data_IF_380343479649
#
_entry.id   IF_380343479649
#
_cell.length_a   1.000
_cell.length_b   1.000
_cell.length_c   1.000
_cell.angle_alpha   90.00
_cell.angle_beta   90.00
_cell.angle_gamma   90.00
#
_symmetry.space_group_name_H-M   'P 1'
#
loop_
_entity.id
_entity.type
_entity.pdbx_description
1 polymer ?
#
# COMPACT_ATOMS: atom_id res chain seq x y z
N UNK A 1 -9.52 -5.38 28.86
CA UNK A 1 -10.31 -6.83 28.90
C UNK A 1 -10.70 -6.75 27.26
N UNK A 2 -10.75 -7.80 26.78
CA UNK A 2 -11.46 -8.22 25.40
C UNK A 2 -13.42 -8.50 25.79
N UNK A 3 -14.22 -7.85 25.32
CA UNK A 3 -15.09 -7.75 25.74
C UNK A 3 -16.24 -9.87 25.62
N UNK A 4 -16.83 -10.32 26.55
CA UNK A 4 -17.21 -11.36 25.69
C UNK A 4 -18.57 -11.31 24.89
N UNK A 5 -17.98 -11.48 23.73
CA UNK A 5 -19.07 -11.30 22.41
C UNK A 5 -19.48 -12.47 21.47
N UNK A 6 -20.84 -12.82 21.34
CA UNK A 6 -21.31 -13.83 20.45
C UNK A 6 -20.20 -14.31 19.44
N UNK A 7 -20.05 -15.00 19.20
CA UNK A 7 -19.37 -15.93 17.57
C UNK A 7 -19.85 -14.88 16.88
N UNK A 8 -19.07 -14.77 15.63
CA UNK A 8 -19.51 -14.28 14.63
C UNK A 8 -19.99 -15.21 13.49
N UNK A 9 -20.88 -15.38 12.53
CA UNK A 9 -21.60 -16.16 11.59
C UNK A 9 -20.59 -16.07 10.60
N UNK A 10 -20.15 -17.39 10.55
CA UNK A 10 -18.84 -17.65 9.26
C UNK A 10 -20.17 -18.05 7.73
N UNK A 11 -19.58 -16.81 6.67
CA UNK A 11 -20.10 -17.27 5.67
C UNK A 11 -19.52 -17.96 4.33
N UNK A 12 -19.79 -19.34 4.34
CA UNK A 12 -19.61 -20.58 4.06
C UNK A 12 -19.93 -20.85 2.66
N UNK A 13 -21.33 -20.78 2.83
CA UNK A 13 -22.41 -20.94 2.14
C UNK A 13 -23.33 -20.23 1.17
N UNK A 14 -24.21 -20.51 0.10
CA UNK A 14 -24.70 -19.30 -0.56
C UNK A 14 -26.04 -19.09 0.08
N UNK A 15 -26.60 -19.77 1.62
CA UNK A 15 -27.60 -19.41 2.29
C UNK A 15 -27.04 -18.28 3.11
N UNK A 16 -25.66 -18.48 3.60
CA UNK A 16 -25.24 -17.44 4.85
C UNK A 16 -24.82 -16.30 4.30
N UNK A 17 -24.74 -16.46 2.28
CA UNK A 17 -24.45 -14.85 2.05
C UNK A 17 -25.58 -14.11 1.64
N UNK A 18 -26.74 -15.15 1.41
CA UNK A 18 -28.04 -14.78 1.18
C UNK A 18 -28.38 -14.02 2.87
N UNK A 19 -28.53 -14.45 4.12
CA UNK A 19 -28.50 -14.22 4.93
C UNK A 19 -27.54 -12.84 4.99
N UNK A 20 -26.08 -12.73 5.17
CA UNK A 20 -25.35 -11.51 5.02
C UNK A 20 -26.18 -10.37 4.12
N UNK A 21 -26.34 -10.84 2.79
CA UNK A 21 -26.79 -9.84 1.71
C UNK A 21 -28.16 -9.05 2.51
N UNK A 22 -29.38 -9.72 2.80
CA UNK A 22 -30.32 -9.24 3.67
C UNK A 22 -30.00 -8.06 4.70
N UNK A 23 -29.25 -8.77 5.64
CA UNK A 23 -28.60 -7.93 6.71
C UNK A 23 -28.04 -6.77 6.51
N UNK A 24 -27.46 -6.69 5.37
CA UNK A 24 -26.59 -5.01 4.45
C UNK A 24 -27.38 -4.57 3.72
N UNK A 25 -28.77 -5.12 2.79
CA UNK A 25 -29.99 -4.45 2.48
C UNK A 25 -30.70 -3.66 3.84
N UNK A 26 -30.92 -4.03 5.11
CA UNK A 26 -31.41 -2.93 6.14
C UNK A 26 -30.29 -2.03 6.74
N UNK A 27 -29.37 -2.51 6.40
CA UNK A 27 -28.28 -1.82 7.29
C UNK A 27 -27.62 -0.50 6.74
N UNK A 28 -27.78 0.79 7.09
CA UNK A 28 -27.71 2.45 7.07
C UNK A 28 -25.83 2.55 6.54
N UNK A 29 -25.07 1.69 7.61
CA UNK A 29 -24.14 1.61 7.48
C UNK A 29 -23.14 -0.07 7.93
N UNK A 30 -21.89 0.05 7.77
CA UNK A 30 -21.45 -1.20 7.88
C UNK A 30 -19.75 -1.25 8.25
N UNK A 31 -19.28 -1.77 8.97
CA UNK A 31 -17.53 -1.96 8.85
C UNK A 31 -17.07 -3.33 7.80
N UNK A 32 -15.44 -2.97 7.36
CA UNK A 32 -15.07 -4.41 6.64
C UNK A 32 -13.73 -3.58 6.77
N UNK A 33 -13.25 -5.30 6.86
CA UNK A 33 -11.58 -5.33 6.74
C UNK A 33 -11.55 -6.76 6.13
N UNK A 34 -10.01 -7.02 6.03
CA UNK A 34 -10.14 -7.97 4.81
C UNK A 34 -8.69 -8.99 5.40
N UNK A 35 -8.64 -10.14 5.29
CA UNK A 35 -7.19 -10.80 5.81
C UNK A 35 -6.63 -11.39 4.45
N UNK A 36 -5.24 -11.45 3.88
CA UNK A 36 -4.46 -12.44 2.51
C UNK A 36 -3.83 -13.02 3.20
N UNK A 37 -2.96 -13.53 2.16
CA UNK A 37 -2.15 -14.87 2.20
C UNK A 37 -0.84 -14.13 2.08
N UNK A 38 -0.63 -12.67 1.29
CA UNK A 38 0.77 -12.53 1.19
C UNK A 38 2.10 -13.06 1.44
N UNK A 39 2.02 -13.33 3.00
CA UNK A 39 3.11 -13.79 3.44
C UNK A 39 3.92 -15.68 3.08
N UNK A 40 2.24 -15.83 3.01
CA UNK A 40 2.58 -17.56 2.27
C UNK A 40 2.16 -17.82 1.20
N UNK A 41 1.44 -17.06 0.40
CA UNK A 41 0.92 -17.53 -0.86
C UNK A 41 1.49 -16.61 -2.34
N UNK A 42 1.76 -17.21 -3.89
CA UNK A 42 1.88 -16.16 -4.53
C UNK A 42 1.12 -17.10 -5.71
N UNK A 43 0.29 -16.05 -6.53
CA UNK A 43 -0.40 -14.97 -6.27
C UNK A 43 -0.90 -14.64 -4.81
N UNK A 44 -0.95 -13.38 -4.63
CA UNK A 44 -1.48 -13.25 -2.50
C UNK A 44 -2.72 -13.00 -3.59
N UNK A 45 -3.52 -13.35 -2.16
CA UNK A 45 -5.56 -13.42 -2.24
C UNK A 45 -6.04 -12.62 -0.92
N UNK A 46 -7.11 -12.47 -1.18
CA UNK A 46 -8.34 -11.78 -0.14
C UNK A 46 -8.65 -13.69 0.18
N UNK A 47 -8.24 -13.73 2.02
CA UNK A 47 -8.65 -15.28 2.15
C UNK A 47 -10.13 -15.45 3.32
N UNK A 48 -9.99 -13.80 3.84
CA UNK A 48 -11.29 -13.51 4.74
C UNK A 48 -12.18 -12.26 4.68
N UNK A 49 -12.77 -11.91 4.90
CA UNK A 49 -13.41 -10.40 4.34
C UNK A 49 -14.43 -10.43 5.66
N UNK A 50 -13.83 -9.79 6.72
CA UNK A 50 -14.84 -9.37 7.73
C UNK A 50 -16.25 -8.28 7.69
N UNK A 51 -17.10 -8.28 8.33
CA UNK A 51 -18.34 -7.53 8.10
C UNK A 51 -18.87 -7.46 9.44
N UNK A 52 -19.03 -6.11 9.92
CA UNK A 52 -19.73 -5.72 10.93
C UNK A 52 -20.99 -4.67 10.72
N UNK A 53 -22.82 -5.00 10.69
CA UNK A 53 -23.13 -4.39 10.42
C UNK A 53 -24.71 -4.61 11.82
N UNK A 54 -24.76 -3.47 12.18
CA UNK A 54 -25.22 -3.41 13.51
C UNK A 54 -24.49 -4.29 14.59
N UNK A 55 -25.41 -5.16 15.38
CA UNK A 55 -24.71 -5.60 16.40
C UNK A 55 -24.19 -6.92 16.17
N UNK A 56 -24.32 -7.45 14.32
CA UNK A 56 -23.83 -8.96 14.06
C UNK A 56 -22.17 -8.74 13.26
N UNK A 57 -22.12 -9.83 13.46
CA UNK A 57 -20.20 -9.86 12.89
C UNK A 57 -20.12 -10.71 11.98
N UNK A 58 -19.99 -11.11 11.05
CA UNK A 58 -19.71 -11.54 9.69
C UNK A 58 -18.56 -11.89 9.27
N UNK A 59 -18.33 -13.63 9.31
CA UNK A 59 -16.54 -13.70 8.72
C UNK A 59 -17.00 -14.43 6.94
N UNK A 60 -16.71 -14.08 6.15
CA UNK A 60 -17.22 -14.54 4.97
C UNK A 60 -16.03 -15.28 4.22
N UNK A 61 -15.67 -16.39 4.31
CA UNK A 61 -14.86 -17.15 3.52
C UNK A 61 -14.88 -17.41 2.05
N UNK A 62 -13.92 -16.40 1.14
CA UNK A 62 -13.98 -15.97 -0.27
C UNK A 62 -13.17 -17.41 -0.75
N UNK A 63 -12.63 -18.51 -0.14
CA UNK A 63 -11.86 -19.45 -0.22
C UNK A 63 -12.75 -20.81 -0.92
N UNK A 64 -14.76 -20.95 0.05
CA UNK A 64 -14.93 -21.50 -0.34
C UNK A 64 -15.81 -21.97 -1.49
N UNK A 65 -15.55 -20.72 -2.05
CA UNK A 65 -16.01 -20.31 -3.50
C UNK A 65 -17.60 -20.05 -3.57
N UNK A 66 -18.26 -19.39 -2.90
CA UNK A 66 -19.13 -18.80 -3.00
C UNK A 66 -19.00 -17.42 -3.63
N UNK A 67 -20.72 -16.90 -3.97
CA UNK A 67 -20.58 -15.97 -5.00
C UNK A 67 -20.51 -14.47 -3.97
N UNK A 68 -19.67 -13.65 -4.53
CA UNK A 68 -19.71 -12.50 -3.51
C UNK A 68 -19.99 -11.51 -4.46
N UNK A 69 -20.77 -11.48 -6.03
CA UNK A 69 -21.44 -10.36 -6.42
C UNK A 69 -22.32 -9.46 -5.71
N UNK A 70 -23.02 -10.44 -4.75
CA UNK A 70 -23.68 -9.69 -4.28
C UNK A 70 -22.98 -8.50 -2.99
N UNK A 71 -21.84 -8.24 -2.25
CA UNK A 71 -21.31 -7.69 -1.39
C UNK A 71 -20.47 -6.82 -2.51
N UNK A 72 -20.06 -6.75 -3.72
CA UNK A 72 -19.51 -6.14 -4.41
C UNK A 72 -21.05 -4.98 -4.70
N UNK A 73 -22.12 -5.44 -4.85
CA UNK A 73 -23.26 -4.15 -4.93
C UNK A 73 -23.41 -3.63 -3.73
N UNK A 74 -23.38 -4.30 -2.43
CA UNK A 74 -23.43 -3.30 -1.54
C UNK A 74 -21.99 -2.56 -1.01
N UNK A 75 -21.07 -2.38 -1.49
CA UNK A 75 -19.99 -1.92 -1.46
C UNK A 75 -20.35 -0.46 -2.36
N UNK A 76 -20.59 -0.88 -3.61
CA UNK A 76 -20.68 0.17 -5.01
C UNK A 76 -22.13 0.77 -4.44
N UNK A 77 -22.87 0.84 -3.51
CA UNK A 77 -24.13 1.75 -3.22
C UNK A 77 -23.83 2.58 -2.18
N UNK A 78 -23.89 4.01 -2.93
CA UNK A 78 -23.45 5.73 -2.25
C UNK A 78 -24.43 5.78 -1.26
N UNK A 79 -25.70 4.81 -0.69
CA UNK A 79 -26.65 5.06 0.15
C UNK A 79 -26.04 4.30 1.44
N UNK A 80 -25.06 3.40 1.10
CA UNK A 80 -24.48 2.51 2.43
C UNK A 80 -23.14 3.34 2.75
N UNK A 81 -23.20 3.58 4.06
CA UNK A 81 -21.60 4.22 4.25
C UNK A 81 -20.63 2.54 4.78
N UNK A 82 -19.58 2.83 4.25
CA UNK A 82 -18.60 1.81 4.65
C UNK A 82 -17.64 2.18 5.67
N UNK A 83 -17.32 1.53 6.60
CA UNK A 83 -16.98 1.73 7.53
C UNK A 83 -15.35 0.97 7.78
N UNK A 84 -14.18 1.40 7.66
CA UNK A 84 -12.91 0.96 7.37
C UNK A 84 -12.02 1.29 8.15
N UNK A 85 -10.75 0.70 8.71
CA UNK A 85 -9.38 1.52 9.29
C UNK A 85 -7.98 0.77 8.49
N UNK A 86 -7.65 2.00 7.77
CA UNK A 86 -6.71 2.13 7.20
C UNK A 86 -6.82 1.24 6.03
N UNK A 87 -7.88 1.41 5.36
CA UNK A 87 -9.17 0.49 4.36
C UNK A 87 -7.71 0.56 2.78
N UNK A 88 -6.98 0.89 2.66
CA UNK A 88 -6.22 1.18 0.96
C UNK A 88 -6.05 -0.12 0.53
N UNK A 89 -5.16 -0.94 1.64
CA UNK A 89 -4.68 -2.24 1.35
C UNK A 89 -6.41 -3.08 0.99
N UNK A 90 -7.14 -3.15 1.72
CA UNK A 90 -8.42 -4.06 1.56
C UNK A 90 -9.46 -3.81 0.76
N UNK A 91 -9.25 -2.61 0.38
CA UNK A 91 -10.03 -1.77 -0.95
C UNK A 91 -9.19 -2.37 -2.40
N UNK A 92 -8.03 -2.28 -2.31
CA UNK A 92 -6.87 -2.18 -3.30
C UNK A 92 -6.88 -4.01 -3.71
N UNK A 93 -7.01 -4.76 -2.55
CA UNK A 93 -7.18 -6.31 -2.45
C UNK A 93 -8.55 -6.44 -3.12
N UNK A 94 -9.57 -5.96 -3.07
CA UNK A 94 -11.21 -6.38 -3.25
C UNK A 94 -10.93 -5.77 -4.46
N UNK A 95 -10.35 -4.80 -5.26
CA UNK A 95 -10.74 -4.00 -6.14
C UNK A 95 -9.48 -5.50 -7.38
N UNK A 96 -8.98 -5.72 -6.92
CA UNK A 96 -7.95 -6.60 -7.76
C UNK A 96 -8.69 -8.07 -7.91
N UNK A 97 -9.31 -8.76 -6.74
CA UNK A 97 -9.52 -9.73 -6.92
C UNK A 97 -10.85 -10.33 -7.28
N UNK A 98 -11.73 -8.97 -6.86
CA UNK A 98 -13.06 -9.58 -7.19
C UNK A 98 -13.84 -8.33 -8.21
N UNK A 99 -12.60 -7.27 -8.90
CA UNK A 99 -13.43 -5.89 -9.70
C UNK A 99 -14.37 -4.92 -8.70
N UNK A 100 -14.53 -5.19 -7.86
CA UNK A 100 -15.76 -4.31 -6.17
C UNK A 100 -15.04 -3.04 -7.11
N UNK A 101 -15.83 -2.18 -6.52
CA UNK A 101 -16.03 -1.02 -6.69
C UNK A 101 -16.83 -0.51 -5.16
N UNK A 102 -16.39 0.97 -5.12
CA UNK A 102 -16.70 1.47 -3.41
C UNK A 102 -16.94 2.45 -3.77
N UNK A 103 -18.06 3.00 -2.91
CA UNK A 103 -18.58 4.57 -2.59
C UNK A 103 -19.11 4.84 -1.29
N UNK A 104 -19.27 5.91 -0.98
CA UNK A 104 -19.08 6.46 0.81
C UNK A 104 -18.87 5.80 1.10
N UNK A 105 -17.52 6.11 1.44
CA UNK A 105 -16.28 5.59 2.58
C UNK A 105 -15.99 6.47 4.05
N UNK A 106 -15.39 6.11 5.07
CA UNK A 106 -15.38 6.75 6.12
C UNK A 106 -14.05 5.73 6.77
N UNK A 107 -12.62 5.80 6.72
CA UNK A 107 -11.78 5.83 7.81
C UNK A 107 -11.66 6.23 8.84
N UNK A 108 -11.77 5.20 9.99
CA UNK A 108 -11.63 5.73 11.38
C UNK A 108 -9.75 5.77 11.64
N UNK A 109 -8.95 5.20 10.87
CA UNK A 109 -7.29 5.58 11.11
C UNK A 109 -7.18 7.20 10.37
N UNK A 110 -7.59 7.40 9.36
CA UNK A 110 -7.68 8.85 8.82
C UNK A 110 -7.84 9.79 9.38
N UNK A 111 -9.53 9.49 10.01
CA UNK A 111 -10.23 10.23 11.09
C UNK A 111 -9.72 10.48 12.55
N UNK A 112 -8.63 9.79 12.78
CA UNK A 112 -7.84 9.32 14.23
C UNK A 112 -6.70 10.71 14.18
N UNK A 113 -6.39 9.98 13.00
CA UNK A 113 -4.95 10.89 12.49
C UNK A 113 -5.07 12.12 12.03
N UNK A 114 -6.64 12.49 11.62
CA UNK A 114 -6.98 13.92 11.61
C UNK A 114 -7.36 14.66 13.24
N UNK A 115 -7.93 14.06 13.58
CA UNK A 115 -7.99 14.29 15.27
C UNK A 115 -6.61 14.40 15.80
N UNK A 116 -5.50 14.28 15.65
CA UNK A 116 -4.19 14.17 15.74
C UNK A 116 -4.11 12.98 17.26
N UNK A 117 -4.34 12.24 16.95
CA UNK A 117 -4.26 10.98 17.84
C UNK A 117 -2.55 10.72 17.29
N UNK A 118 -1.78 10.35 18.21
CA UNK A 118 -0.22 10.10 18.29
C UNK A 118 -0.25 8.74 17.34
N UNK A 119 -0.98 7.20 18.00
CA UNK A 119 -0.98 6.54 17.09
C UNK A 119 -2.03 5.84 16.65
N UNK A 120 -2.56 6.16 15.33
CA UNK A 120 -3.59 6.23 14.56
C UNK A 120 -4.04 4.80 14.52
N UNK A 121 -3.45 3.85 14.52
CA UNK A 121 -3.66 2.46 14.74
C UNK A 121 -4.73 1.58 15.49
N UNK A 122 -4.87 0.76 14.82
CA UNK A 122 -6.60 0.34 15.60
C UNK A 122 -6.46 -0.30 16.88
N UNK A 123 -5.59 -1.19 17.65
CA UNK A 123 -5.17 -1.40 18.37
C UNK A 123 -5.01 -0.12 19.46
N UNK A 124 -4.77 0.96 19.15
CA UNK A 124 -4.46 2.01 20.12
C UNK A 124 -5.80 2.76 20.15
N UNK A 125 -6.68 3.22 19.24
CA UNK A 125 -7.69 3.85 19.32
C UNK A 125 -8.50 2.57 19.48
N UNK A 126 -8.90 1.43 19.48
CA UNK A 126 -9.85 0.72 20.83
C UNK A 126 -9.52 0.42 21.85
N UNK A 127 -8.29 0.49 22.51
CA UNK A 127 -7.51 0.70 23.84
C UNK A 127 -7.73 2.36 23.86
N UNK A 128 -7.97 3.26 23.77
CA UNK A 128 -8.55 4.54 24.29
C UNK A 128 -9.57 4.69 24.15
N UNK A 129 -10.53 4.16 23.13
CA UNK A 129 -11.88 4.67 22.88
C UNK A 129 -12.59 3.73 23.54
N UNK A 130 -12.35 2.21 23.83
CA UNK A 130 -13.25 1.04 24.55
C UNK A 130 -12.41 0.30 25.89
N UNK A 131 -10.96 0.52 26.24
CA UNK A 131 -10.45 -0.44 26.84
C UNK A 131 -10.19 -1.72 25.83
N UNK A 132 -10.17 -1.76 24.65
CA UNK A 132 -10.02 -3.49 24.30
C UNK A 132 -8.58 -3.22 23.82
N UNK A 133 -8.18 -4.59 23.92
CA UNK A 133 -6.70 -5.08 24.03
C UNK A 133 -6.64 -5.64 22.63
N UNK A 134 -5.81 -5.61 21.46
CA UNK A 134 -5.58 -6.44 20.16
C UNK A 134 -4.37 -7.40 20.46
N UNK A 135 -4.60 -8.82 19.79
CA UNK A 135 -3.49 -9.40 19.83
C UNK A 135 -2.70 -9.14 18.78
N UNK A 136 -1.80 -8.32 18.10
CA UNK A 136 -1.37 -8.22 16.96
C UNK A 136 -0.16 -9.18 16.39
N UNK A 137 -0.07 -10.37 17.35
CA UNK A 137 0.49 -11.25 16.83
C UNK A 137 -0.32 -12.44 15.62
N UNK A 138 -1.37 -12.12 15.21
CA UNK A 138 -2.34 -12.52 14.44
C UNK A 138 -2.47 -12.09 13.13
N UNK A 139 -2.15 -10.51 13.02
CA UNK A 139 -1.67 -9.99 11.62
C UNK A 139 -1.16 -10.43 10.63
N UNK A 140 0.25 -11.75 11.20
CA UNK A 140 0.54 -12.48 9.87
C UNK A 140 0.65 -13.63 10.10
N UNK A 141 -0.86 -14.49 10.66
CA UNK A 141 -1.29 -15.41 10.51
C UNK A 141 -1.50 -16.23 9.07
N UNK A 142 -1.79 -17.41 9.23
CA UNK A 142 -1.67 -18.09 7.59
C UNK A 142 -3.08 -17.79 7.77
N UNK A 143 -3.72 -17.37 6.69
CA UNK A 143 -5.10 -16.86 6.98
C UNK A 143 -5.97 -17.79 5.66
N UNK A 144 -4.84 -18.28 4.79
CA UNK A 144 -5.43 -19.46 3.62
C UNK A 144 -5.68 -20.81 4.21
N UNK A 145 -4.98 -21.00 5.76
CA UNK A 145 -5.17 -22.39 6.09
C UNK A 145 -6.83 -22.58 6.86
N UNK A 146 -7.42 -23.45 6.48
CA UNK A 146 -8.59 -23.79 7.28
C UNK A 146 -8.54 -25.45 7.91
N UNK A 147 -9.03 -25.48 9.23
CA UNK A 147 -10.07 -24.66 9.52
C UNK A 147 -9.95 -23.00 9.97
N UNK A 148 -10.27 -22.15 10.44
CA UNK A 148 -9.62 -20.70 11.40
C UNK A 148 -9.57 -21.25 12.71
N UNK A 149 -8.48 -21.36 13.25
CA UNK A 149 -8.57 -21.51 14.66
C UNK A 149 -9.46 -20.28 15.70
N UNK A 150 -10.18 -20.29 16.69
CA UNK A 150 -10.56 -19.60 17.67
C UNK A 150 -9.80 -18.52 17.61
N UNK A 151 -9.13 -18.32 18.20
CA UNK A 151 -8.39 -17.07 18.01
C UNK A 151 -8.13 -16.16 16.97
N UNK A 152 -8.33 -16.97 15.32
CA UNK A 152 -8.47 -15.94 14.62
C UNK A 152 -9.89 -15.58 14.12
N UNK A 153 -10.60 -16.15 14.52
CA UNK A 153 -12.03 -15.86 14.16
C UNK A 153 -12.42 -15.13 15.30
N UNK A 154 -11.94 -14.74 16.36
CA UNK A 154 -12.02 -13.74 17.84
C UNK A 154 -11.26 -12.15 17.22
N UNK A 155 -10.08 -12.26 16.68
CA UNK A 155 -9.16 -11.51 15.93
C UNK A 155 -9.94 -10.76 15.01
N UNK A 156 -10.51 -11.22 13.82
CA UNK A 156 -11.24 -10.90 12.68
C UNK A 156 -12.52 -10.37 13.11
N UNK A 157 -12.99 -11.07 14.14
CA UNK A 157 -14.27 -10.26 14.65
C UNK A 157 -14.12 -9.06 15.23
N UNK A 158 -13.05 -8.93 15.90
CA UNK A 158 -12.48 -7.85 16.87
C UNK A 158 -12.38 -6.50 15.84
N UNK A 159 -11.48 -6.57 14.79
CA UNK A 159 -10.76 -6.01 13.54
C UNK A 159 -11.98 -4.96 13.14
N UNK A 160 -13.51 -5.74 13.07
CA UNK A 160 -14.45 -4.53 12.45
C UNK A 160 -15.32 -4.41 13.39
N UNK A 161 -15.93 -4.82 14.43
CA UNK A 161 -17.24 -4.75 15.43
C UNK A 161 -16.99 -3.63 16.04
N UNK A 162 -15.81 -2.53 16.55
CA UNK A 162 -15.57 -1.38 16.98
C UNK A 162 -15.46 -0.43 16.05
N UNK A 163 -15.64 -0.60 14.67
CA UNK A 163 -15.43 -0.02 13.62
C UNK A 163 -16.35 1.35 13.55
N UNK A 164 -17.43 0.99 13.24
CA UNK A 164 -19.23 2.05 13.66
C UNK A 164 -19.27 2.50 14.61
N UNK A 165 -19.17 2.34 15.81
CA UNK A 165 -19.15 3.06 17.40
C UNK A 165 -17.84 3.43 17.52
N UNK A 166 -16.39 3.45 16.86
CA UNK A 166 -15.63 4.35 17.04
C UNK A 166 -15.92 5.40 15.85
N UNK A 167 -16.26 5.05 14.61
CA UNK A 167 -16.52 6.26 13.76
C UNK A 167 -17.78 7.52 14.49
N UNK A 168 -18.94 6.87 15.34
CA UNK A 168 -19.59 7.82 15.79
C UNK A 168 -18.93 8.49 16.96
N UNK A 169 -17.94 8.18 17.41
CA UNK A 169 -17.11 9.01 18.44
C UNK A 169 -16.60 10.06 17.59
N UNK A 170 -15.82 9.41 16.74
CA UNK A 170 -15.10 10.54 16.00
C UNK A 170 -15.72 11.89 14.93
N UNK A 171 -16.87 11.77 14.31
CA UNK A 171 -17.66 12.63 13.69
C UNK A 171 -17.67 13.17 14.16
N UNK A 172 -18.54 13.60 15.58
CA UNK A 172 -18.71 15.03 16.27
C UNK A 172 -17.71 16.09 16.51
N UNK A 173 -16.68 15.38 16.74
CA UNK A 173 -15.20 15.82 17.28
C UNK A 173 -14.32 16.15 15.99
N UNK A 174 -14.61 15.65 14.80
CA UNK A 174 -13.86 16.00 13.35
C UNK A 174 -14.74 17.62 12.92
N UNK A 175 -15.86 17.06 12.98
CA UNK A 175 -16.99 18.61 13.05
C UNK A 175 -16.45 19.68 13.91
N UNK A 176 -16.67 19.87 15.05
CA UNK A 176 -16.06 20.82 15.92
C UNK A 176 -14.72 21.36 15.71
N UNK A 177 -14.02 20.67 15.07
CA UNK A 177 -12.43 20.83 14.60
C UNK A 177 -12.59 21.56 13.35
N UNK A 178 -13.18 21.14 12.50
CA UNK A 178 -13.50 21.98 11.08
C UNK A 178 -12.68 20.60 10.48
N UNK A 179 -12.49 19.75 10.59
CA UNK A 179 -11.28 18.53 9.85
C UNK A 179 -12.29 17.10 8.98
N UNK A 180 -13.60 17.40 9.18
CA UNK A 180 -14.26 16.15 8.41
C UNK A 180 -13.63 16.47 6.54
N UNK A 181 -13.70 17.74 6.15
CA UNK A 181 -13.33 17.55 4.99
C UNK A 181 -12.02 16.50 4.59
N UNK A 182 -10.95 16.71 5.66
CA UNK A 182 -9.82 15.99 5.33
C UNK A 182 -10.12 14.10 5.46
N UNK A 183 -10.70 13.82 6.05
CA UNK A 183 -11.74 12.29 6.12
C UNK A 183 -12.43 12.08 4.85
N UNK A 184 -13.47 13.17 4.36
CA UNK A 184 -13.75 12.98 3.33
C UNK A 184 -13.18 12.76 1.95
N UNK A 185 -11.84 13.65 1.71
CA UNK A 185 -11.16 13.90 0.79
C UNK A 185 -10.04 12.54 0.48
N UNK A 186 -9.78 11.71 1.83
CA UNK A 186 -8.85 10.80 1.54
C UNK A 186 -9.71 9.56 0.69
N UNK A 187 -10.87 9.29 1.72
CA UNK A 187 -12.41 8.39 1.09
C UNK A 187 -12.08 8.32 -0.43
N UNK A 188 -12.62 10.06 -0.73
CA UNK A 188 -12.47 10.15 -2.26
C UNK A 188 -11.18 9.37 -2.94
N UNK A 189 -10.27 9.65 -2.26
CA UNK A 189 -9.05 9.01 -3.15
C UNK A 189 -8.76 7.35 -2.79
N UNK A 190 -9.75 7.01 -2.19
CA UNK A 190 -9.56 5.48 -1.40
C UNK A 190 -10.46 4.86 -2.61
N UNK A 191 -12.16 5.60 -3.20
CA UNK A 191 -13.04 5.24 -3.87
C UNK A 191 -12.49 5.52 -5.49
N UNK A 192 -11.16 6.10 -5.97
CA UNK A 192 -10.45 6.22 -7.17
C UNK A 192 -9.87 5.33 -7.22
N UNK A 193 -9.03 4.90 -5.99
CA UNK A 193 -7.66 3.77 -6.11
C UNK A 193 -8.33 2.73 -7.11
N UNK A 194 -7.05 2.57 -7.83
CA UNK A 194 -6.89 1.64 -8.82
C UNK A 194 -6.07 0.73 -8.40
N UNK A 195 -6.33 -1.17 -8.36
CA UNK A 195 -6.13 -1.67 -7.99
C UNK A 195 -4.62 -2.30 -8.49
N UNK A 196 -3.90 -2.68 -7.64
CA UNK A 196 -1.92 -2.54 -8.47
C UNK A 196 -1.98 -3.44 -9.13
N UNK A 197 -0.98 -3.24 -9.95
CA UNK A 197 -0.47 -4.31 -11.79
C UNK A 197 -0.44 -5.32 -10.89
N UNK A 198 -0.65 -6.40 -11.33
CA UNK A 198 -0.44 -7.37 -10.97
C UNK A 198 0.60 -8.41 -12.42
N UNK A 199 0.66 -7.58 -13.14
CA UNK A 199 1.84 -7.60 -14.47
C UNK A 199 3.27 -8.07 -14.34
N UNK A 200 3.72 -9.14 -14.29
CA UNK A 200 5.38 -9.23 -14.02
C UNK A 200 6.23 -8.60 -15.62
N UNK A 201 6.68 -7.63 -14.86
CA UNK A 201 7.67 -7.03 -15.18
C UNK A 201 9.06 -7.39 -15.44
N UNK A 202 9.60 -8.10 -16.23
CA UNK A 202 11.46 -8.72 -15.79
C UNK A 202 12.27 -7.36 -16.06
N UNK A 203 12.34 -6.31 -15.98
CA UNK A 203 12.62 -5.45 -16.11
C UNK A 203 12.94 -4.92 -14.47
N UNK A 204 11.87 -4.95 -13.73
CA UNK A 204 11.91 -4.48 -12.48
C UNK A 204 13.44 -4.86 -11.84
N UNK A 205 14.09 -5.56 -11.85
CA UNK A 205 15.18 -6.58 -11.60
C UNK A 205 15.60 -4.85 -10.86
N UNK A 206 15.77 -4.23 -12.00
CA UNK A 206 16.55 -2.70 -11.64
C UNK A 206 16.36 -1.78 -10.44
N UNK A 207 15.39 -2.38 -9.99
CA UNK A 207 14.54 -1.82 -8.65
C UNK A 207 15.16 -2.49 -7.51
N UNK A 208 15.88 -3.48 -7.72
CA UNK A 208 16.29 -4.32 -6.25
C UNK A 208 17.75 -3.24 -5.99
N UNK A 209 18.25 -3.48 -4.71
CA UNK A 209 19.31 -2.85 -4.10
C UNK A 209 20.19 -3.24 -4.58
N UNK A 210 21.18 -2.49 -4.82
CA UNK A 210 22.22 -3.01 -6.13
C UNK A 210 22.72 -3.36 -7.27
N UNK A 211 21.18 -3.49 -7.82
CA UNK A 211 21.20 -3.77 -8.77
C UNK A 211 22.03 -2.97 -9.93
N UNK A 212 22.17 -1.85 -9.48
CA UNK A 212 22.54 -0.54 -10.62
C UNK A 212 24.21 -0.41 -10.26
N UNK A 213 24.67 -1.21 -9.13
CA UNK A 213 25.94 -1.20 -8.98
C UNK A 213 26.87 -2.64 -9.62
N UNK A 214 25.94 -3.37 -10.50
CA UNK A 214 26.70 -4.34 -11.12
C UNK A 214 27.45 -4.21 -12.61
N UNK A 215 28.15 -5.09 -12.56
CA UNK A 215 28.52 -4.77 -14.40
C UNK A 215 27.55 -5.34 -15.29
N UNK A 216 27.77 -4.79 -16.87
CA UNK A 216 26.90 -5.78 -18.05
C UNK A 216 26.63 -6.85 -17.56
N UNK A 217 27.30 -7.95 -17.72
CA UNK A 217 27.28 -9.55 -17.31
C UNK A 217 26.66 -9.78 -16.34
N UNK A 218 26.91 -8.94 -15.01
CA UNK A 218 25.85 -9.16 -14.07
C UNK A 218 24.83 -8.83 -13.94
N UNK A 219 24.30 -7.52 -14.50
CA UNK A 219 23.40 -7.06 -14.65
C UNK A 219 22.13 -8.54 -15.73
N UNK A 220 22.60 -8.81 -17.16
CA UNK A 220 22.00 -9.77 -17.08
C UNK A 220 21.60 -11.39 -16.80
N UNK A 221 22.60 -11.30 -15.90
CA UNK A 221 22.30 -12.28 -14.83
C UNK A 221 21.33 -11.89 -13.88
N UNK A 222 21.22 -11.27 -13.38
CA UNK A 222 20.39 -10.43 -12.40
C UNK A 222 18.69 -10.66 -12.98
N UNK A 223 19.04 -10.15 -14.26
CA UNK A 223 17.65 -10.08 -14.87
C UNK A 223 16.89 -11.67 -15.11
N UNK A 224 17.74 -12.58 -15.70
CA UNK A 224 17.32 -13.59 -15.92
C UNK A 224 16.89 -14.64 -14.24
N UNK A 225 17.73 -14.55 -13.39
CA UNK A 225 17.58 -14.94 -11.71
C UNK A 225 16.17 -14.20 -11.36
N UNK A 226 16.23 -13.29 -11.82
CA UNK A 226 14.55 -12.11 -11.63
C UNK A 226 13.56 -13.14 -12.48
N UNK A 227 13.54 -13.26 -13.36
CA UNK A 227 12.26 -14.20 -14.24
C UNK A 227 12.17 -15.73 -13.87
N UNK A 228 13.55 -16.28 -13.42
CA UNK A 228 13.89 -17.75 -12.47
C UNK A 228 13.00 -17.82 -11.48
N UNK A 229 12.86 -16.33 -10.71
CA UNK A 229 12.65 -16.47 -9.12
C UNK A 229 10.94 -16.50 -9.29
N UNK A 230 10.53 -15.65 -10.54
CA UNK A 230 8.85 -15.32 -10.45
C UNK A 230 8.23 -16.75 -10.83
N UNK A 231 8.93 -17.36 -12.50
CA UNK A 231 8.73 -19.06 -12.62
C UNK A 231 8.27 -19.74 -10.93
N UNK A 232 9.55 -19.68 -10.53
CA UNK A 232 9.68 -20.64 -8.88
C UNK A 232 8.68 -20.34 -8.21
N UNK A 233 8.10 -19.12 -8.25
CA UNK A 233 7.06 -18.43 -7.07
C UNK A 233 5.84 -18.98 -7.30
N UNK A 234 5.41 -18.63 -9.02
CA UNK A 234 4.35 -19.59 -8.95
C UNK A 234 4.22 -20.80 -9.27
N UNK A 235 5.51 -21.73 -9.60
CA UNK A 235 5.21 -23.11 -9.35
C UNK A 235 5.38 -23.46 -7.99
N UNK A 236 5.76 -23.01 -6.94
CA UNK A 236 5.66 -23.35 -5.77
C UNK A 236 4.28 -22.85 -5.31
N UNK A 237 3.78 -21.89 -5.61
CA UNK A 237 3.14 -20.91 -5.01
C UNK A 237 3.30 -20.29 -3.91
N UNK A 238 4.58 -19.74 -3.89
CA UNK A 238 5.52 -19.03 -2.86
C UNK A 238 5.61 -17.89 -3.11
N UNK A 239 5.86 -17.08 -1.92
CA UNK A 239 6.07 -15.00 -2.33
C UNK A 239 7.64 -15.16 -2.98
N UNK A 240 7.72 -14.92 -4.03
CA UNK A 240 9.26 -14.56 -3.98
C UNK A 240 10.39 -14.58 -3.31
N UNK A 241 10.29 -13.57 -2.36
CA UNK A 241 10.60 -13.46 -0.73
C UNK A 241 11.35 -14.63 -0.32
N UNK A 242 10.53 -15.42 -0.48
CA UNK A 242 10.82 -16.90 0.14
C UNK A 242 11.14 -17.86 -0.18
N UNK A 243 11.29 -17.38 -1.65
CA UNK A 243 11.51 -18.76 -2.74
C UNK A 243 13.41 -18.69 -2.59
N UNK A 244 13.88 -16.95 -3.40
CA UNK A 244 14.96 -16.35 -3.01
C UNK A 244 15.01 -15.13 -2.56
N UNK A 245 15.55 -14.73 -1.58
CA UNK A 245 15.24 -13.44 -1.13
C UNK A 245 16.48 -12.28 -2.07
N UNK A 246 15.92 -11.16 -2.35
CA UNK A 246 16.34 -10.04 -2.70
C UNK A 246 18.12 -9.79 -3.33
N UNK A 247 18.39 -10.17 -1.42
CA UNK A 247 19.84 -9.55 -1.52
C UNK A 247 20.81 -10.99 -1.92
N UNK A 248 20.44 -12.15 -1.24
CA UNK A 248 21.03 -13.63 -2.27
C UNK A 248 20.58 -13.22 -4.01
N UNK A 249 19.71 -12.85 -4.12
CA UNK A 249 19.72 -12.50 -5.72
C UNK A 249 20.52 -11.94 -6.50
N UNK A 250 20.98 -10.72 -5.65
CA UNK A 250 21.88 -9.72 -6.41
C UNK A 250 22.92 -10.24 -6.09
N UNK A 251 23.55 -11.14 -5.00
CA UNK A 251 24.45 -11.67 -4.41
C UNK A 251 25.03 -12.79 -6.04
N UNK A 252 24.19 -13.29 -6.12
CA UNK A 252 24.22 -15.12 -6.84
C UNK A 252 24.90 -13.97 -8.28
N UNK A 253 24.03 -13.12 -8.61
CA UNK A 253 24.31 -12.21 -9.87
C UNK A 253 25.85 -11.41 -9.73
N UNK A 254 26.47 -11.07 -9.00
CA UNK A 254 27.27 -10.37 -8.70
C UNK A 254 28.24 -11.66 -8.78
N UNK A 255 28.59 -12.48 -7.87
CA UNK A 255 29.15 -13.84 -8.05
C UNK A 255 29.29 -14.60 -9.19
N UNK A 256 28.71 -14.46 -9.81
CA UNK A 256 28.34 -15.53 -10.99
C UNK A 256 28.58 -17.06 -11.15
N UNK A 257 28.42 -17.74 -10.10
CA UNK A 257 28.34 -18.91 -9.89
C UNK A 257 28.46 -19.74 -10.53
N UNK A 258 29.51 -20.72 -11.00
CA UNK A 258 29.55 -21.93 -12.09
C UNK A 258 29.34 -23.16 -11.59
N UNK A 259 29.25 -23.35 -10.06
CA UNK A 259 29.04 -24.56 -9.22
C UNK A 259 27.79 -24.86 -8.26
N UNK A 260 27.45 -25.38 -7.90
CA UNK A 260 26.36 -25.82 -6.98
C UNK A 260 27.31 -25.65 -5.59
N UNK A 261 28.74 -25.67 -5.52
CA UNK A 261 29.55 -25.65 -4.52
C UNK A 261 29.69 -24.33 -4.05
N UNK A 262 29.85 -23.22 -5.40
CA UNK A 262 29.98 -22.33 -5.45
C UNK A 262 28.94 -21.22 -4.81
N UNK A 263 27.56 -21.62 -4.92
CA UNK A 263 26.08 -21.26 -4.37
C UNK A 263 25.92 -21.67 -3.19
N UNK A 264 26.80 -22.73 -2.44
CA UNK A 264 26.54 -22.75 -0.90
C UNK A 264 27.31 -21.95 -0.37
N UNK A 265 28.18 -21.06 -1.15
CA UNK A 265 29.22 -20.36 -0.43
C UNK A 265 28.65 -18.85 -0.54
N UNK A 266 27.30 -18.48 -0.83
CA UNK A 266 26.24 -17.18 -0.94
C UNK A 266 25.68 -16.85 0.20
N UNK A 267 26.00 -16.14 0.96
CA UNK A 267 25.69 -15.52 2.14
C UNK A 267 23.52 -15.34 1.81
N UNK A 268 23.01 -15.80 2.60
CA UNK A 268 21.40 -15.25 1.93
C UNK A 268 20.84 -16.95 1.35
N UNK A 269 21.63 -17.37 0.87
CA UNK A 269 21.18 -19.08 0.07
C UNK A 269 21.55 -20.19 0.37
N UNK A 270 21.06 -20.79 0.97
CA UNK A 270 20.75 -21.84 2.30
C UNK A 270 20.99 -22.83 1.39
N UNK A 271 22.11 -23.94 2.21
CA UNK A 271 21.85 -25.19 1.35
C UNK A 271 21.20 -26.00 1.00
N UNK A 272 20.13 -25.78 1.99
CA UNK A 272 18.64 -26.54 1.19
C UNK A 272 18.48 -25.72 -0.30
N UNK A 273 18.53 -24.64 -0.30
CA UNK A 273 18.01 -23.73 -1.40
C UNK A 273 18.88 -24.17 -2.69
N UNK A 274 19.98 -24.32 -2.33
CA UNK A 274 21.26 -24.74 -3.56
C UNK A 274 20.93 -26.08 -4.16
N UNK A 275 20.71 -27.18 -3.01
CA UNK A 275 20.38 -28.27 -3.42
C UNK A 275 19.04 -27.87 -4.28
N UNK A 276 18.12 -27.79 -4.15
CA UNK A 276 16.54 -27.81 -4.78
C UNK A 276 16.58 -26.73 -6.01
N UNK A 277 17.32 -25.96 -6.25
CA UNK A 277 17.38 -24.87 -6.89
C UNK A 277 18.44 -24.17 -7.84
N UNK A 278 19.69 -25.57 -7.24
CA UNK A 278 20.64 -24.72 -7.58
C UNK A 278 21.11 -24.98 -9.06
N UNK A 279 20.70 -26.37 -9.63
CA UNK A 279 20.41 -26.60 -10.60
C UNK A 279 19.97 -25.44 -12.09
N UNK A 280 18.89 -24.95 -11.66
CA UNK A 280 18.16 -23.84 -12.07
C UNK A 280 18.68 -22.61 -12.30
N UNK A 281 19.17 -22.07 -10.66
CA UNK A 281 20.24 -20.69 -10.61
C UNK A 281 21.60 -20.81 -11.80
N UNK A 282 22.09 -21.86 -12.01
CA UNK A 282 23.23 -21.87 -12.74
C UNK A 282 22.39 -22.46 -14.19
N UNK A 283 21.45 -22.77 -14.79
CA UNK A 283 21.05 -22.86 -15.91
C UNK A 283 20.39 -21.21 -16.30
N UNK A 284 19.86 -20.90 -15.27
CA UNK A 284 19.60 -18.81 -15.44
C UNK A 284 20.70 -18.15 -15.55
N UNK A 285 21.90 -18.37 -14.81
CA UNK A 285 23.61 -17.71 -15.42
C UNK A 285 24.09 -18.27 -16.55
N UNK A 286 23.94 -19.38 -16.93
CA UNK A 286 24.20 -20.11 -18.20
C UNK A 286 23.47 -19.12 -19.43
N UNK A 287 22.16 -19.20 -19.28
CA UNK A 287 21.82 -18.21 -20.36
C UNK A 287 22.04 -16.97 -20.41
N UNK A 288 21.89 -16.04 -19.26
CA UNK A 288 22.42 -14.71 -19.06
C UNK A 288 23.96 -14.87 -20.07
N UNK A 289 25.23 -15.16 -19.68
CA UNK A 289 26.06 -15.70 -20.73
C UNK A 289 26.15 -15.72 -21.98
N UNK A 290 24.73 -16.57 -22.62
CA UNK A 290 24.39 -16.97 -24.16
C UNK A 290 24.18 -15.81 -24.44
N UNK A 291 22.95 -15.25 -23.95
CA UNK A 291 22.55 -13.37 -24.16
C UNK A 291 23.40 -12.44 -24.42
N UNK A 292 24.26 -12.42 -23.75
CA UNK A 292 25.64 -11.33 -24.06
C UNK A 292 25.35 -10.46 -22.84
N UNK A 293 26.28 -9.29 -22.50
CA UNK A 293 26.01 -8.36 -21.37
C UNK A 293 25.05 -7.49 -21.53
N UNK A 294 24.48 -7.16 -20.76
CA UNK A 294 23.26 -5.68 -20.35
C UNK A 294 24.05 -4.46 -20.87
N UNK A 295 24.65 -3.71 -22.24
CA UNK A 295 25.44 -2.64 -21.78
C UNK A 295 24.31 -1.19 -21.03
N UNK A 296 23.10 -1.38 -21.61
CA UNK A 296 21.81 -0.43 -21.02
C UNK A 296 20.96 -0.59 -20.13
N UNK A 297 20.74 -0.16 -18.76
CA UNK A 297 19.83 -0.67 -18.23
C UNK A 297 17.96 -0.20 -18.67
N UNK A 298 17.22 -0.92 -18.17
CA UNK A 298 16.18 -1.08 -18.94
C UNK A 298 15.44 0.70 -17.74
N UNK A 299 15.10 1.20 -18.89
CA UNK A 299 13.82 2.53 -18.67
C UNK A 299 12.96 2.12 -17.63
N UNK A 300 12.72 1.64 -16.72
CA UNK A 300 11.10 1.76 -15.96
C UNK A 300 10.57 2.89 -16.33
N UNK A 301 9.22 2.86 -16.13
CA UNK A 301 8.53 3.99 -15.74
C UNK A 301 8.31 4.21 -14.54
N UNK A 302 8.34 5.94 -14.36
CA UNK A 302 8.60 6.39 -13.07
C UNK A 302 7.44 5.83 -12.18
N UNK A 303 7.24 5.05 -11.20
CA UNK A 303 6.61 5.53 -9.87
C UNK A 303 6.84 6.67 -9.57
N UNK A 304 5.91 7.04 -9.27
CA UNK A 304 5.49 8.82 -9.15
C UNK A 304 6.84 8.71 -7.61
N UNK A 305 7.80 9.68 -8.00
CA UNK A 305 9.11 10.17 -7.39
C UNK A 305 9.77 11.31 -8.18
N UNK A 306 10.60 11.79 -7.68
CA UNK A 306 11.79 12.78 -8.06
C UNK A 306 12.24 12.79 -8.74
N UNK A 307 12.22 10.82 -9.40
CA UNK A 307 12.98 10.48 -10.57
C UNK A 307 12.81 10.95 -12.09
N UNK A 308 13.48 11.51 -12.83
CA UNK A 308 13.28 12.62 -13.85
C UNK A 308 12.40 14.12 -13.87
N UNK A 309 12.95 14.30 -12.08
CA UNK A 309 12.39 16.18 -12.03
C UNK A 309 14.08 16.88 -12.46
N UNK A 310 13.55 18.17 -12.94
CA UNK A 310 14.87 18.59 -12.97
C UNK A 310 15.28 19.37 -11.29
N UNK A 311 16.87 19.88 -11.67
CA UNK A 311 16.94 20.70 -10.23
C UNK A 311 16.10 21.36 -9.83
N UNK A 312 15.59 22.22 -10.07
CA UNK A 312 14.01 23.21 -9.97
C UNK A 312 13.09 22.78 -9.55
N UNK A 313 12.65 21.22 -10.11
CA UNK A 313 11.58 20.49 -9.80
C UNK A 313 11.69 20.28 -8.56
N UNK A 314 12.84 19.57 -8.55
CA UNK A 314 13.27 18.76 -7.20
C UNK A 314 13.66 20.26 -5.53
N UNK A 315 14.07 21.37 -5.98
CA UNK A 315 14.08 22.20 -5.25
C UNK A 315 12.72 23.10 -4.78
N UNK A 316 12.18 23.68 -5.44
CA UNK A 316 10.40 23.21 -5.54
C UNK A 316 9.67 22.38 -4.88
N UNK A 317 9.69 21.03 -4.82
CA UNK A 317 9.13 20.53 -4.31
C UNK A 317 9.76 20.03 -2.85
N UNK A 318 10.83 20.26 -2.50
CA UNK A 318 11.54 20.50 -1.30
C UNK A 318 10.55 21.87 -0.30
N UNK A 319 10.51 22.65 -0.79
CA UNK A 319 9.87 23.84 -0.20
C UNK A 319 8.57 23.60 0.17
N UNK A 320 7.50 23.10 -1.01
CA UNK A 320 5.97 22.81 -0.94
C UNK A 320 6.34 21.64 0.81
N UNK A 321 7.10 20.54 0.41
CA UNK A 321 7.04 19.46 2.13
C UNK A 321 7.51 20.26 3.16
N UNK A 322 8.15 21.68 3.24
CA UNK A 322 8.41 22.36 4.18
C UNK A 322 7.17 22.66 4.31
N UNK A 323 6.59 23.83 3.60
CA UNK A 323 5.45 24.64 4.07
C UNK A 323 4.55 23.71 4.65
N UNK A 324 4.22 22.56 4.19
CA UNK A 324 3.12 21.74 4.14
C UNK A 324 3.31 20.72 5.69
N UNK A 325 5.06 20.93 6.28
CA UNK A 325 5.14 20.51 7.20
C UNK A 325 5.21 21.68 8.48
N UNK A 326 5.08 22.57 8.09
CA UNK A 326 4.32 23.77 9.01
C UNK A 326 3.37 23.65 9.02
N UNK A 327 2.40 23.74 8.04
CA UNK A 327 1.23 23.93 8.23
C UNK A 327 -0.21 22.69 8.96
N UNK A 328 1.09 21.59 8.74
CA UNK A 328 0.50 20.78 9.17
C UNK A 328 0.49 20.65 10.68
N UNK A 329 1.84 20.91 11.37
CA UNK A 329 2.09 21.02 12.35
C UNK A 329 1.31 22.28 13.36
N UNK A 330 0.40 23.28 12.47
CA UNK A 330 0.19 24.35 12.98
C UNK A 330 -1.61 23.56 12.87
N UNK A 331 -1.98 22.60 12.93
CA UNK A 331 -2.83 21.61 13.00
C UNK A 331 -3.01 20.66 13.88
N UNK A 332 -1.87 20.35 14.12
CA UNK A 332 -1.12 19.38 14.61
C UNK A 332 -2.00 17.93 14.39
N UNK A 333 -0.95 17.66 13.07
CA UNK A 333 -1.83 16.50 12.54
C UNK A 333 -0.33 16.02 11.32
N UNK A 334 -0.71 14.58 11.15
CA UNK A 334 0.46 14.01 10.15
C UNK A 334 0.53 14.92 8.97
N UNK A 335 1.79 15.33 8.63
CA UNK A 335 1.53 16.22 7.11
C UNK A 335 1.11 15.35 5.75
N UNK A 336 1.13 13.88 5.55
CA UNK A 336 0.51 13.12 5.12
C UNK A 336 -0.99 13.22 4.62
N UNK A 337 -1.47 14.10 5.50
CA UNK A 337 -2.99 13.67 5.77
C UNK A 337 -3.40 15.36 5.01
N UNK A 338 -2.52 16.52 4.91
CA UNK A 338 -2.59 17.91 4.69
C UNK A 338 -2.77 18.19 3.11
N UNK A 339 -2.14 17.03 2.63
CA UNK A 339 -1.84 17.21 1.27
C UNK A 339 -0.98 16.24 0.91
N UNK A 340 -1.74 15.12 -0.28
CA UNK A 340 -0.54 13.76 -0.35
C UNK A 340 0.81 14.08 -1.34
N UNK A 341 1.55 13.06 -0.55
CA UNK A 341 2.93 14.30 -1.31
C UNK A 341 2.66 13.74 -3.04
N UNK A 342 2.25 13.12 -4.00
CA UNK A 342 2.06 13.01 -5.34
C UNK A 342 1.42 13.90 -5.54
N UNK A 343 0.18 14.49 -4.76
CA UNK A 343 -0.08 15.93 -5.65
C UNK A 343 0.91 16.72 -5.32
N UNK A 344 1.62 17.15 -4.38
CA UNK A 344 3.09 18.02 -3.91
C UNK A 344 3.60 18.12 -5.26
N UNK A 345 4.22 16.60 -6.12
CA UNK A 345 4.65 16.50 -6.73
C UNK A 345 4.47 17.10 -8.11
N UNK A 346 3.01 16.43 -8.29
CA UNK A 346 2.26 17.31 -9.33
C UNK A 346 2.00 18.87 -9.46
N UNK A 347 2.46 19.48 -8.17
CA UNK A 347 2.21 21.01 -8.57
C UNK A 347 3.72 21.43 -8.66
N UNK A 348 4.73 20.51 -8.09
CA UNK A 348 6.05 21.64 -8.35
C UNK A 348 6.34 20.89 -10.11
N UNK A 349 5.94 20.10 -10.66
CA UNK A 349 6.15 19.79 -12.19
C UNK A 349 5.27 20.75 -13.14
N UNK A 350 4.07 20.83 -12.47
CA UNK A 350 2.70 21.76 -13.05
C UNK A 350 3.04 23.60 -12.82
N UNK A 351 3.28 23.57 -11.88
CA UNK A 351 3.55 25.09 -11.46
C UNK A 351 2.57 26.13 -11.24
N UNK A 352 1.47 25.88 -11.46
CA UNK A 352 0.02 26.35 -11.64
C UNK A 352 0.67 28.42 -11.03
N UNK A 353 0.03 29.18 -11.55
CA UNK A 353 0.22 30.27 -11.37
C UNK A 353 -1.14 31.19 -10.80
N UNK A 354 -2.48 30.10 -10.91
CA UNK A 354 -3.42 30.78 -10.37
C UNK A 354 -4.20 29.45 -9.79
N UNK A 355 -5.28 29.92 -8.57
CA UNK A 355 -6.41 29.24 -8.25
C UNK A 355 -6.57 28.08 -8.99
N UNK A 356 -7.13 28.81 -10.20
CA UNK A 356 -7.92 27.40 -10.92
C UNK A 356 -6.96 26.97 -11.91
N UNK A 357 -5.71 26.76 -12.22
CA UNK A 357 -4.49 26.19 -12.36
C UNK A 357 -4.23 25.23 -11.34
N UNK A 358 -4.54 26.19 -9.85
CA UNK A 358 -4.16 24.58 -9.31
C UNK A 358 -5.01 23.75 -8.67
N UNK A 359 -6.22 24.17 -8.90
CA UNK A 359 -7.48 22.98 -8.53
C UNK A 359 -7.58 22.12 -10.09
N UNK A 360 -7.10 22.44 -10.80
CA UNK A 360 -6.80 21.29 -11.99
C UNK A 360 -5.61 20.74 -11.98
N UNK A 361 -4.97 20.69 -10.88
CA UNK A 361 -4.30 19.55 -10.39
C UNK A 361 -4.60 18.34 -10.07
N UNK A 362 -4.27 16.88 -10.59
CA UNK A 362 -4.59 15.86 -10.26
C UNK A 362 -4.41 15.08 -8.42
N UNK A 363 -5.26 14.95 -7.69
CA UNK A 363 -5.42 14.60 -6.98
C UNK A 363 -5.75 15.51 -5.75
N UNK A 364 -5.60 17.22 -6.10
CA UNK A 364 -5.84 17.96 -5.15
C UNK A 364 -7.55 18.10 -4.66
N UNK A 365 -7.70 18.58 -3.31
CA UNK A 365 -9.30 18.24 -2.89
C UNK A 365 -9.56 19.89 -2.77
N UNK A 366 -10.72 20.13 -3.11
CA UNK A 366 -11.42 21.58 -3.45
C UNK A 366 -11.06 22.30 -1.86
N UNK A 367 -11.19 21.42 -1.21
CA UNK A 367 -11.13 21.80 0.82
C UNK A 367 -9.52 22.94 0.33
N UNK A 368 -8.39 21.68 0.33
CA UNK A 368 -7.00 22.31 0.18
C UNK A 368 -6.98 24.03 -0.42
N UNK A 369 -7.49 23.74 -1.77
CA UNK A 369 -7.47 24.69 -2.51
C UNK A 369 -8.04 25.96 -1.60
N UNK A 370 -9.11 25.99 -1.08
CA UNK A 370 -9.87 26.88 -0.29
C UNK A 370 -8.85 27.00 0.54
N UNK A 371 -8.42 26.27 0.82
CA UNK A 371 -7.86 26.56 2.82
C UNK A 371 -6.53 27.13 2.64
N UNK A 372 -6.15 26.68 1.15
CA UNK A 372 -4.22 26.75 1.23
C UNK A 372 -3.87 27.19 0.16
N UNK A 373 -4.90 27.72 -1.23
CA UNK A 373 -4.39 27.88 -1.91
C UNK A 373 -3.40 28.68 -2.48
N UNK A 374 -3.73 30.07 -1.75
CA UNK A 374 -2.89 31.09 -1.50
C UNK A 374 -1.62 31.09 -1.43
N UNK A 375 -1.54 30.22 0.07
CA UNK A 375 -0.12 29.79 0.52
C UNK A 375 0.98 28.95 -0.73
N UNK A 376 0.08 28.23 -1.00
CA UNK A 376 0.84 27.05 -1.70
C UNK A 376 1.34 28.26 -3.11
N UNK A 377 0.57 28.93 -3.75
CA UNK A 377 0.95 30.02 -4.84
C UNK A 377 1.96 31.12 -4.04
N UNK A 378 2.44 31.45 -3.16
CA UNK A 378 3.11 32.25 -2.29
C UNK A 378 4.04 31.09 -2.42
N UNK A 379 3.96 30.17 -2.16
CA UNK A 379 5.62 29.48 -2.17
C UNK A 379 6.19 29.05 -4.00
N UNK A 380 5.25 29.13 -4.62
CA UNK A 380 5.41 29.41 -6.47
C UNK A 380 6.05 30.45 -6.51
N UNK A 381 5.13 31.58 -6.40
CA UNK A 381 5.67 32.76 -6.78
C UNK A 381 7.00 32.88 -5.64
N UNK A 382 7.48 33.21 -4.69
CA UNK A 382 8.49 33.12 -3.98
C UNK A 382 9.72 32.36 -4.68
N UNK A 383 9.32 31.15 -5.15
CA UNK A 383 10.63 30.19 -5.92
C UNK A 383 10.75 30.61 -7.32
N UNK A 384 9.58 31.03 -7.88
CA UNK A 384 9.81 32.02 -9.25
C UNK A 384 11.16 33.27 -9.28
N UNK A 385 11.06 33.78 -8.24
CA UNK A 385 11.08 34.87 -7.81
C UNK A 385 13.17 34.58 -7.42
N UNK A 386 13.13 33.93 -6.96
CA UNK A 386 14.46 33.26 -6.20
C UNK A 386 15.18 32.41 -7.44
N UNK A 387 14.15 31.85 -8.66
CA UNK A 387 14.53 31.34 -9.82
C UNK A 387 15.41 33.20 -10.31
N UNK A 388 14.62 33.79 -10.78
CA UNK A 388 14.96 34.82 -11.63
C UNK A 388 16.19 35.21 -10.98
N UNK A 389 16.45 35.46 -9.68
CA UNK A 389 17.73 35.84 -9.20
C UNK A 389 18.59 35.24 -8.79
N UNK A 390 18.76 34.08 -9.61
CA UNK A 390 19.45 32.92 -9.45
C UNK A 390 20.35 32.57 -7.83
N UNK A 391 19.13 32.62 -7.23
CA UNK A 391 19.24 32.40 -5.59
C UNK A 391 19.14 30.45 -5.82
N UNK A 392 18.81 29.85 -6.61
CA UNK A 392 18.62 28.66 -6.34
C UNK A 392 19.92 28.05 -6.84
N UNK A 393 20.40 27.09 -5.78
CA UNK A 393 21.88 26.53 -5.77
C UNK A 393 21.46 25.10 -6.72
N UNK A 394 21.84 25.36 -7.92
CA UNK A 394 21.97 24.13 -8.35
C UNK A 394 22.60 22.67 -7.94
N UNK A 395 21.62 22.23 -7.53
CA UNK A 395 22.69 20.71 -6.87
C UNK A 395 23.35 20.20 -7.74
N UNK A 396 24.85 19.70 -8.38
CA UNK A 396 25.04 19.26 -8.97
C UNK A 396 24.79 17.51 -8.06
N UNK A 397 24.31 16.87 -8.71
CA UNK A 397 24.26 15.29 -8.24
C UNK A 397 25.71 14.86 -8.16
N UNK A 398 25.92 14.75 -7.23
CA UNK A 398 27.18 13.76 -6.30
C UNK A 398 27.07 12.62 -6.89
N UNK A 399 27.13 12.17 -7.37
CA UNK A 399 27.21 10.99 -8.26
C UNK A 399 28.88 10.45 -7.38
N UNK A 400 28.82 9.24 -6.63
CA UNK A 400 30.20 8.85 -5.77
C UNK A 400 30.53 8.56 -6.05
N UNK A 401 31.49 9.03 -6.86
CA UNK A 401 32.97 8.96 -7.28
C UNK A 401 33.63 8.98 -5.83
N UNK A 402 33.84 7.59 -5.77
CA UNK A 402 35.29 7.18 -4.82
C UNK A 402 36.02 7.17 -6.23
N UNK A 403 36.94 8.49 -5.52
CA UNK A 403 38.72 8.28 -6.03
C UNK A 403 39.22 7.98 -5.25
N UNK A 404 39.87 7.14 -5.46
CA UNK A 404 41.66 6.39 -4.88
C UNK A 404 41.30 6.02 -3.45
#
# INVERSE_FOLDING_TARGET
MVPELPLPTLVETEAAVAALLETLENAPEFAVDTEGDSFFSYPERVCLVQITAGEKDWLVDPLTGVDLAGLGRAFADPRKLKVFHDGEYDIASLKRDYGFQFKNLFDTRVAAAALGAQNPGLASVLQEGFGVQLDKSLQRSEWSRRPLTEKQIRYAQLDTHFLVPLMEKQRPELAARGRTMIVEGECRRLERLLPPETTFDPDEFVRLKGARDLDPMQRQALRELYILRERLSLELKRPPFKVIGNDPLVTIAAGMPKSIFSLRRINGFSHGQARRLGREVLSAIARAREAGPMAKLPRLPNREGTSGFSDEEVELHERLKQWRKVAAAAMQIDSAYLVNRHVLLRVAKSRPKTIAALERTEGIEPWQVERYGEEILDVLRQFEKDLGESKIPTRRYRGHSKAE
#
